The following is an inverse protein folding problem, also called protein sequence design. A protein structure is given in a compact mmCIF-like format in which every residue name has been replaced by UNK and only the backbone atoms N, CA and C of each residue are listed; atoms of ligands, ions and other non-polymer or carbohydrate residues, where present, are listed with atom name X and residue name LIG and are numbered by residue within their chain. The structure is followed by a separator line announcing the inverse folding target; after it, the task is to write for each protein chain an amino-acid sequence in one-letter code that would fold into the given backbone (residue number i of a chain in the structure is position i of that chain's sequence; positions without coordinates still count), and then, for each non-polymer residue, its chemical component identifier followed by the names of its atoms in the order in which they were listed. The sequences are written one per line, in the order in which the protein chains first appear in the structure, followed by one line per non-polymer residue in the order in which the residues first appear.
data_IF_634051720674
#
_entry.id   IF_634051720674
#
_cell.length_a   1.000
_cell.length_b   1.000
_cell.length_c   1.000
_cell.angle_alpha   90.00
_cell.angle_beta   90.00
_cell.angle_gamma   90.00
#
_symmetry.space_group_name_H-M   'P 1'
#
loop_
_entity.id
_entity.type
_entity.pdbx_description
1 polymer ?
#
# COMPACT_ATOMS: atom_id res chain seq x y z
N UNK A 1 -1.34 -10.34 5.81
CA UNK A 1 -1.78 -9.43 6.70
C UNK A 1 -2.41 -8.04 6.48
N UNK A 2 -3.62 -7.71 6.82
CA UNK A 2 -4.15 -6.22 6.22
C UNK A 2 -3.63 -5.13 7.61
N UNK A 3 -2.94 -3.79 6.95
CA UNK A 3 -2.80 -2.94 7.85
C UNK A 3 -4.50 -1.97 8.04
N UNK A 4 -4.44 -1.32 9.09
CA UNK A 4 -5.73 -0.53 10.16
C UNK A 4 -5.15 0.86 10.18
N UNK A 5 -5.56 1.57 10.95
CA UNK A 5 -5.24 2.50 12.00
C UNK A 5 -6.58 2.63 12.93
N UNK A 6 -6.12 3.45 14.17
CA UNK A 6 -7.23 3.36 14.65
C UNK A 6 -7.03 4.77 15.68
N UNK A 7 -7.90 5.71 16.11
CA UNK A 7 -7.54 7.02 16.76
C UNK A 7 -7.70 6.31 18.17
N UNK A 8 -6.77 7.64 19.11
CA UNK A 8 -6.26 7.05 20.10
C UNK A 8 -7.68 7.76 20.53
N UNK A 9 -8.67 7.01 21.92
CA UNK A 9 -9.74 7.82 22.59
C UNK A 9 -8.73 8.54 23.96
N UNK A 10 -8.51 9.71 23.11
CA UNK A 10 -7.84 10.42 24.60
C UNK A 10 -6.66 11.21 24.02
N UNK A 11 -6.35 10.89 22.38
CA UNK A 11 -5.30 11.70 22.54
C UNK A 11 -5.74 12.13 20.82
N UNK A 12 -5.20 12.98 20.23
CA UNK A 12 -5.46 13.30 18.50
C UNK A 12 -4.63 12.72 17.70
N UNK A 13 -4.18 11.27 17.79
CA UNK A 13 -3.44 10.59 17.06
C UNK A 13 -3.88 9.39 16.51
N UNK A 14 -3.16 9.09 15.73
CA UNK A 14 -3.93 7.80 14.80
C UNK A 14 -2.77 6.89 14.73
N UNK A 15 -2.93 5.55 15.45
CA UNK A 15 -2.08 4.69 15.37
C UNK A 15 -2.34 3.31 14.50
N UNK A 16 -1.32 3.40 13.68
CA UNK A 16 -1.21 2.48 12.50
C UNK A 16 -0.54 1.24 12.67
N UNK A 17 -1.40 0.14 12.33
CA UNK A 17 -0.97 -1.48 13.30
C UNK A 17 -1.40 -2.28 12.63
N UNK A 18 -1.36 -3.47 13.10
CA UNK A 18 -2.42 -4.68 12.23
C UNK A 18 -2.87 -6.03 13.49
N UNK A 19 -3.65 -6.06 13.26
CA UNK A 19 -3.99 -7.73 14.35
C UNK A 19 -3.61 -8.79 14.20
N UNK A 20 -3.00 -9.56 14.80
CA UNK A 20 -2.00 -11.04 14.79
C UNK A 20 -3.46 -11.97 14.84
N UNK A 21 -3.42 -13.07 13.99
CA UNK A 21 -3.62 -14.16 14.10
C UNK A 21 -4.45 -14.70 15.45
N UNK A 22 -3.91 -14.29 16.30
CA UNK A 22 -4.45 -14.82 17.70
C UNK A 22 -5.25 -13.40 18.15
N UNK A 23 -5.60 -12.11 17.31
CA UNK A 23 -6.44 -11.11 17.68
C UNK A 23 -5.65 -9.97 18.31
N UNK A 24 -4.35 -10.32 18.57
CA UNK A 24 -3.28 -9.23 19.27
C UNK A 24 -3.13 -8.25 18.28
N UNK A 25 -3.45 -6.87 19.02
CA UNK A 25 -2.97 -5.48 18.35
C UNK A 25 -2.06 -4.90 18.53
N UNK A 26 -1.15 -4.87 17.21
CA UNK A 26 0.54 -5.00 17.07
C UNK A 26 1.05 -3.31 16.40
N UNK A 27 1.04 -2.41 17.47
CA UNK A 27 1.53 -0.93 16.65
C UNK A 27 2.50 -1.17 15.81
N UNK A 28 2.40 0.12 14.91
CA UNK A 28 3.55 -0.16 14.37
C UNK A 28 4.02 1.48 14.30
N UNK A 29 2.88 2.62 14.08
CA UNK A 29 3.39 4.14 14.16
C UNK A 29 2.11 4.67 14.42
N UNK A 30 2.86 5.94 15.11
CA UNK A 30 1.67 7.29 15.48
C UNK A 30 1.36 8.60 14.41
N UNK A 31 0.14 8.94 14.01
CA UNK A 31 0.39 9.39 13.09
C UNK A 31 -0.70 11.21 13.90
N UNK A 32 -0.07 12.55 13.56
CA UNK A 32 -1.24 13.70 14.43
C UNK A 32 -2.62 14.02 13.47
N UNK A 33 -2.45 13.20 11.91
CA UNK A 33 -3.33 13.46 11.08
C UNK A 33 -3.33 12.10 10.05
N UNK A 34 -4.85 11.96 10.35
CA UNK A 34 -5.65 10.96 9.80
C UNK A 34 -4.85 10.55 8.43
N UNK A 35 -4.98 11.91 7.68
CA UNK A 35 -4.49 11.33 6.04
C UNK A 35 -3.06 10.88 5.73
N UNK A 36 -2.46 11.02 7.06
CA UNK A 36 -0.83 10.69 6.74
C UNK A 36 -1.43 9.18 7.81
N UNK A 37 -1.50 8.71 8.70
CA UNK A 37 -1.96 7.13 8.68
C UNK A 37 -2.93 6.50 7.78
N UNK A 38 -3.86 7.18 6.90
CA UNK A 38 -4.41 6.52 6.02
C UNK A 38 -3.43 6.27 4.44
N UNK A 39 -2.56 7.45 4.38
CA UNK A 39 -1.03 7.01 3.12
C UNK A 39 -0.25 5.55 3.72
N UNK A 40 -0.39 5.73 4.75
CA UNK A 40 0.81 4.27 5.50
C UNK A 40 0.69 3.18 5.20
N UNK A 41 -1.15 3.32 5.99
CA UNK A 41 -1.73 1.93 5.56
C UNK A 41 -1.81 1.54 4.09
N UNK A 42 -2.14 2.75 3.47
CA UNK A 42 -2.32 1.91 1.73
C UNK A 42 -0.84 2.18 1.28
N UNK A 43 -0.18 2.53 1.44
CA UNK A 43 1.21 1.70 1.36
C UNK A 43 1.61 0.58 2.19
N UNK A 44 1.35 0.45 3.06
CA UNK A 44 1.34 -1.02 3.48
C UNK A 44 0.88 -2.42 3.38
N UNK A 45 -0.81 -2.12 2.92
CA UNK A 45 -1.58 -2.75 1.99
C UNK A 45 -0.98 -2.93 0.48
N UNK A 46 -0.22 -2.55 0.16
CA UNK A 46 0.19 -2.55 -1.35
C UNK A 46 0.33 -2.07 -2.36
N UNK A 47 -0.84 -0.84 -2.00
CA UNK A 47 -1.22 0.05 -3.46
C UNK A 47 0.21 0.57 -3.92
N UNK A 48 1.19 0.60 -3.30
CA UNK A 48 2.53 1.23 -4.11
C UNK A 48 2.91 0.20 -5.17
N UNK A 49 2.21 -0.43 -5.70
CA UNK A 49 2.56 -1.63 -6.39
C UNK A 49 1.60 -1.01 -7.96
N UNK A 50 0.67 -0.57 -7.98
CA UNK A 50 -0.12 -0.37 -9.05
C UNK A 50 0.23 1.03 -9.63
N UNK A 51 1.00 1.74 -9.20
CA UNK A 51 1.46 2.74 -9.98
C UNK A 51 2.92 2.66 -11.13
N UNK A 52 3.48 1.45 -10.84
CA UNK A 52 4.76 0.62 -11.30
C UNK A 52 3.92 -0.40 -12.23
N UNK A 53 2.94 -1.21 -11.97
CA UNK A 53 2.11 -2.07 -13.11
C UNK A 53 1.81 -1.65 -14.12
N UNK A 54 1.16 -0.34 -13.74
CA UNK A 54 0.51 0.42 -15.64
C UNK A 54 1.76 0.81 -16.49
N UNK A 55 2.56 1.06 -15.95
CA UNK A 55 3.91 1.40 -17.19
C UNK A 55 4.30 0.03 -17.53
N UNK A 56 4.38 -1.31 -17.19
CA UNK A 56 4.77 -2.28 -17.74
C UNK A 56 4.20 -2.87 -18.67
N UNK A 57 2.53 -2.75 -18.54
CA UNK A 57 1.74 -2.60 -19.87
C UNK A 57 1.90 -2.08 -21.25
N UNK A 58 2.59 -0.84 -20.90
CA UNK A 58 2.65 -0.07 -21.89
C UNK A 58 3.69 -0.19 -22.63
N UNK A 59 4.57 -1.00 -21.80
CA UNK A 59 6.11 -1.02 -22.49
C UNK A 59 6.57 -2.78 -22.29
N UNK A 60 5.78 -3.41 -24.08
CA UNK A 60 6.63 -4.17 -24.43
C UNK A 60 7.18 -5.35 -24.00
N UNK A 61 5.32 -6.39 -24.47
CA UNK A 61 5.96 -7.55 -24.39
C UNK A 61 6.76 -7.58 -25.98
N UNK A 62 7.94 -8.01 -25.93
CA UNK A 62 9.33 -8.41 -26.94
C UNK A 62 8.60 -9.88 -27.12
N UNK A 63 7.93 -10.57 -28.18
CA UNK A 63 6.88 -11.28 -28.70
C UNK A 63 7.28 -11.07 -30.11
N UNK A 64 8.30 -12.06 -30.35
CA UNK A 64 8.71 -11.92 -31.70
C UNK A 64 7.57 -12.44 -32.72
N UNK A 65 7.94 -12.07 -34.41
CA UNK A 65 7.52 -12.00 -35.47
C UNK A 65 6.33 -10.77 -35.78
N UNK A 66 6.28 -10.03 -36.55
CA UNK A 66 6.74 -10.19 -38.63
C UNK A 66 7.03 -8.73 -38.69
N UNK A 67 8.76 -8.53 -39.27
CA UNK A 67 8.89 -8.82 -40.63
C UNK A 67 8.86 -7.68 -42.42
N UNK A 68 10.27 -7.24 -42.74
CA UNK A 68 10.13 -6.80 -43.66
C UNK A 68 9.24 -5.51 -44.74
N UNK A 69 10.50 -5.51 -45.16
CA UNK A 69 10.80 -4.39 -46.48
C UNK A 69 11.05 -2.60 -46.20
N UNK A 70 12.03 -1.99 -46.53
CA UNK A 70 13.13 -2.67 -47.39
C UNK A 70 14.49 -1.91 -47.59
#
# INVERSE_FOLDING_TARGET
MSYVYIKSKGYELYTVGFYRPDGTWEPESDWVRSEYAAKRVRYLNGAAIEAQRHVQDCIGRSGPYMNEID
#
